data_IF_095015984921
#
_entry.id   IF_095015984921
#
_cell.length_a   1.000
_cell.length_b   1.000
_cell.length_c   1.000
_cell.angle_alpha   90.00
_cell.angle_beta   90.00
_cell.angle_gamma   90.00
#
_symmetry.space_group_name_H-M   'P 1'
#
loop_
_entity.id
_entity.type
_entity.pdbx_description
1 polymer ?
#
# COMPACT_ATOMS: atom_id res chain seq x y z
N UNK A 1 -17.93 -21.38 57.88
CA UNK A 1 -16.77 -20.69 57.35
C UNK A 1 -16.78 -20.48 55.25
N UNK A 2 -17.32 -19.46 55.40
CA UNK A 2 -17.31 -19.81 54.15
C UNK A 2 -17.75 -17.97 53.87
N UNK A 3 -17.10 -16.58 54.57
CA UNK A 3 -16.94 -15.40 53.86
C UNK A 3 -15.80 -14.52 53.58
N UNK A 4 -14.58 -15.23 53.21
CA UNK A 4 -13.19 -14.58 52.84
C UNK A 4 -13.09 -14.08 51.42
N UNK A 5 -13.49 -15.04 50.56
CA UNK A 5 -12.78 -14.62 49.12
C UNK A 5 -13.91 -13.40 48.42
N UNK A 6 -14.42 -12.99 49.13
CA UNK A 6 -15.61 -11.92 47.89
C UNK A 6 -15.30 -10.03 48.67
N UNK A 7 -14.26 -10.10 49.95
CA UNK A 7 -13.54 -9.33 50.42
C UNK A 7 -12.21 -8.35 49.90
N UNK A 8 -12.09 -9.62 49.01
CA UNK A 8 -10.64 -9.81 47.91
C UNK A 8 -10.91 -8.68 46.85
N UNK A 9 -11.89 -9.19 46.25
CA UNK A 9 -12.49 -8.46 44.50
C UNK A 9 -13.19 -6.65 44.98
N UNK A 10 -13.69 -6.34 46.39
CA UNK A 10 -14.69 -5.40 46.19
C UNK A 10 -12.97 -4.26 46.46
N UNK A 11 -12.20 -4.92 47.20
CA UNK A 11 -10.82 -3.34 47.19
C UNK A 11 -10.23 -3.24 46.45
N UNK A 12 -9.97 -4.29 45.38
CA UNK A 12 -9.66 -4.28 43.72
C UNK A 12 -9.91 -2.84 43.09
N UNK A 13 -11.61 -2.99 43.09
CA UNK A 13 -12.34 -2.19 42.08
C UNK A 13 -12.18 -0.60 42.81
N UNK A 14 -12.39 -0.40 44.28
CA UNK A 14 -12.33 0.90 44.76
C UNK A 14 -10.52 1.36 44.77
N UNK A 15 -9.53 0.57 44.43
CA UNK A 15 -8.50 1.16 44.22
C UNK A 15 -7.92 1.75 42.40
N UNK A 16 -9.22 1.61 41.86
CA UNK A 16 -8.88 1.63 40.45
C UNK A 16 -9.16 2.77 40.48
N UNK A 17 -10.37 3.65 40.72
CA UNK A 17 -10.81 5.00 40.06
C UNK A 17 -10.05 6.25 40.47
N UNK A 18 -9.26 6.29 41.05
CA UNK A 18 -8.52 7.34 41.48
C UNK A 18 -7.19 7.48 41.14
N UNK A 19 -6.72 7.93 40.24
CA UNK A 19 -6.01 8.31 39.52
C UNK A 19 -6.23 8.96 38.04
N UNK A 20 -7.14 10.27 38.04
CA UNK A 20 -7.40 10.77 36.59
C UNK A 20 -7.67 12.20 36.93
N UNK A 21 -6.40 13.06 37.59
CA UNK A 21 -6.51 14.31 37.79
C UNK A 21 -5.29 14.69 38.25
N UNK A 22 -4.56 15.59 37.42
CA UNK A 22 -3.56 16.35 37.27
C UNK A 22 -2.84 15.96 35.66
N UNK A 23 -2.89 16.36 34.98
CA UNK A 23 -1.68 16.65 33.83
C UNK A 23 -2.60 17.90 33.13
N UNK A 24 -3.12 19.01 33.80
CA UNK A 24 -2.82 20.54 33.27
C UNK A 24 -1.93 21.54 33.89
N UNK A 25 -0.65 21.54 33.23
CA UNK A 25 0.13 22.31 32.74
C UNK A 25 1.59 22.34 32.72
N UNK A 26 1.82 22.75 31.28
CA UNK A 26 2.92 23.14 30.66
C UNK A 26 2.82 23.21 29.42
N UNK A 27 1.78 23.98 28.61
CA UNK A 27 1.81 24.20 27.35
C UNK A 27 2.75 25.31 27.70
N UNK A 28 4.17 25.35 27.13
CA UNK A 28 5.38 26.46 26.82
C UNK A 28 4.62 26.84 25.47
N UNK A 29 3.85 28.13 25.17
CA UNK A 29 3.95 28.91 23.93
C UNK A 29 4.80 28.88 23.27
N UNK A 30 4.90 28.09 22.00
CA UNK A 30 6.13 28.15 21.20
C UNK A 30 5.53 29.03 20.37
N UNK A 31 6.18 30.11 20.40
CA UNK A 31 5.94 31.07 19.12
C UNK A 31 5.41 30.31 17.70
N UNK A 32 4.78 30.72 16.97
CA UNK A 32 4.34 30.23 15.51
C UNK A 32 5.64 30.62 14.71
N UNK A 33 6.22 29.90 14.17
CA UNK A 33 7.15 30.04 12.69
C UNK A 33 6.46 31.03 11.81
N UNK A 34 7.21 32.12 11.78
CA UNK A 34 6.86 32.98 10.86
C UNK A 34 6.54 32.28 9.49
N UNK A 35 5.61 32.21 8.29
CA UNK A 35 5.54 32.43 7.40
C UNK A 35 5.52 30.80 6.73
N UNK A 36 4.42 30.65 5.29
CA UNK A 36 4.36 29.11 5.20
C UNK A 36 5.72 29.35 3.76
N UNK A 37 6.68 28.84 4.46
CA UNK A 37 7.86 28.49 2.97
C UNK A 37 6.94 27.64 1.98
N UNK A 38 7.19 28.66 1.19
CA UNK A 38 6.76 27.86 -0.66
C UNK A 38 7.65 26.55 -0.60
N UNK A 39 6.70 25.45 -0.90
CA UNK A 39 7.88 24.21 -1.12
C UNK A 39 8.70 24.23 -1.79
N UNK A 40 9.54 23.73 -2.10
CA UNK A 40 10.77 23.90 -3.00
C UNK A 40 10.64 22.99 -4.34
N UNK A 41 10.16 24.32 -5.17
CA UNK A 41 9.90 23.69 -6.79
C UNK A 41 11.32 22.64 -6.69
N UNK A 42 10.69 22.09 -7.66
CA UNK A 42 11.46 20.55 -8.38
C UNK A 42 12.58 20.52 -8.32
N UNK A 43 13.39 20.30 -7.23
CA UNK A 43 14.58 20.06 -7.15
C UNK A 43 15.10 19.07 -7.96
N UNK A 44 15.79 19.53 -8.79
CA UNK A 44 16.42 18.83 -9.81
C UNK A 44 17.52 17.95 -9.56
N UNK A 45 17.37 16.68 -9.67
CA UNK A 45 17.54 15.57 -9.73
C UNK A 45 19.37 15.79 -9.47
N UNK A 46 20.29 15.33 -8.47
CA UNK A 46 21.85 15.50 -8.66
C UNK A 46 22.60 14.73 -9.75
N UNK A 47 23.52 15.07 -9.93
CA UNK A 47 23.90 14.88 -11.45
C UNK A 47 24.39 13.29 -11.10
N UNK A 48 24.54 12.51 -10.27
CA UNK A 48 24.56 11.16 -9.74
C UNK A 48 23.48 10.38 -9.85
N UNK A 49 22.40 11.12 -9.35
CA UNK A 49 21.39 10.44 -9.99
C UNK A 49 20.57 10.93 -10.92
N UNK A 50 20.95 11.39 -11.85
CA UNK A 50 20.79 11.49 -13.31
C UNK A 50 21.50 10.57 -13.89
N UNK A 51 23.16 10.76 -13.52
CA UNK A 51 23.91 9.70 -14.47
C UNK A 51 23.47 7.54 -14.27
N UNK A 52 22.89 7.95 -13.09
CA UNK A 52 22.11 6.69 -12.84
C UNK A 52 20.76 6.13 -13.18
N UNK A 53 20.01 7.35 -13.62
CA UNK A 53 18.98 7.59 -14.41
C UNK A 53 18.71 7.42 -15.83
N UNK A 54 20.17 7.79 -16.55
CA UNK A 54 20.56 8.05 -17.89
C UNK A 54 21.44 6.39 -18.13
N UNK A 55 21.59 5.80 -16.91
CA UNK A 55 22.43 4.34 -17.78
C UNK A 55 21.15 3.22 -17.36
N UNK A 56 20.23 3.67 -16.25
CA UNK A 56 19.51 2.95 -16.66
C UNK A 56 18.36 2.89 -18.01
N UNK A 57 18.19 3.79 -18.58
CA UNK A 57 17.74 4.36 -19.86
C UNK A 57 18.32 3.37 -21.25
N UNK A 58 19.83 4.01 -21.27
CA UNK A 58 20.92 3.49 -22.08
C UNK A 58 20.34 2.05 -21.39
N UNK A 59 20.23 1.20 -20.58
CA UNK A 59 20.30 0.00 -20.49
C UNK A 59 19.02 -0.51 -21.56
N UNK A 60 18.01 0.00 -21.00
CA UNK A 60 16.22 0.24 -21.62
C UNK A 60 16.57 0.01 -23.23
N UNK A 61 17.19 1.51 -23.98
CA UNK A 61 17.12 1.55 -25.21
C UNK A 61 18.27 0.29 -26.07
N UNK A 62 18.94 -0.71 -25.54
CA UNK A 62 19.76 -1.66 -26.24
C UNK A 62 19.32 -2.77 -26.19
N UNK A 63 18.15 -3.22 -26.07
CA UNK A 63 17.45 -4.27 -26.61
C UNK A 63 16.31 -4.34 -27.51
N UNK A 64 16.87 -5.61 -29.07
CA UNK A 64 15.62 -5.26 -29.90
C UNK A 64 14.32 -6.39 -29.49
N UNK A 65 13.21 -5.28 -29.84
CA UNK A 65 11.70 -6.46 -29.73
C UNK A 65 11.51 -8.02 -29.29
N UNK A 66 11.57 -8.04 -28.37
CA UNK A 66 11.24 -9.59 -27.79
C UNK A 66 10.20 -9.99 -28.07
N UNK A 67 9.95 -10.30 -29.62
CA UNK A 67 9.01 -11.50 -29.87
C UNK A 67 7.03 -10.72 -29.90
N UNK A 68 6.78 -10.07 -30.76
CA UNK A 68 5.64 -10.09 -31.71
C UNK A 68 5.82 -11.12 -32.10
N UNK A 69 4.89 -12.58 -31.60
CA UNK A 69 4.95 -13.56 -32.12
C UNK A 69 3.63 -14.73 -31.36
N UNK A 70 2.37 -14.30 -32.37
CA UNK A 70 1.23 -14.76 -31.74
C UNK A 70 0.77 -14.71 -30.22
N UNK A 71 -0.05 -13.02 -29.59
CA UNK A 71 -0.72 -12.99 -28.72
C UNK A 71 -1.70 -13.80 -27.66
N UNK A 72 -1.50 -15.00 -28.82
CA UNK A 72 -2.68 -16.40 -27.95
C UNK A 72 -2.37 -17.22 -26.77
N UNK A 73 -1.40 -16.91 -26.10
CA UNK A 73 -1.40 -17.56 -24.83
C UNK A 73 0.63 -18.29 -24.65
N UNK A 74 0.52 -17.24 -23.12
CA UNK A 74 2.24 -17.95 -22.79
C UNK A 74 2.35 -18.93 -22.55
N UNK A 75 2.80 -19.91 -23.04
CA UNK A 75 2.98 -21.79 -22.31
C UNK A 75 3.90 -21.24 -20.88
N UNK A 76 2.63 -21.38 -19.81
CA UNK A 76 3.32 -21.34 -18.75
C UNK A 76 4.63 -22.48 -18.03
N UNK A 77 6.05 -21.52 -18.24
CA UNK A 77 7.22 -22.06 -17.81
C UNK A 77 7.07 -23.86 -17.01
N UNK A 78 6.23 -23.13 -15.98
CA UNK A 78 5.97 -24.73 -14.74
C UNK A 78 4.85 -25.84 -15.85
N UNK A 79 4.56 -25.97 -16.97
CA UNK A 79 4.15 -26.47 -17.38
C UNK A 79 2.11 -26.94 -17.20
N UNK A 80 1.65 -25.74 -16.28
CA UNK A 80 0.39 -25.62 -16.04
C UNK A 80 -0.28 -25.10 -17.47
N UNK A 81 -1.88 -24.78 -17.56
CA UNK A 81 -2.80 -24.13 -18.50
C UNK A 81 -1.87 -22.70 -18.56
N UNK A 82 -2.22 -22.16 -20.48
CA UNK A 82 -1.64 -21.15 -20.28
C UNK A 82 -1.71 -20.08 -19.72
N UNK A 83 -1.10 -19.03 -20.04
CA UNK A 83 -1.24 -17.81 -18.91
C UNK A 83 -2.26 -16.78 -20.50
N UNK A 84 -2.63 -16.18 -19.72
CA UNK A 84 -3.54 -14.90 -20.53
C UNK A 84 -3.43 -13.64 -20.00
N UNK A 85 -3.90 -12.72 -20.73
CA UNK A 85 -3.61 -11.41 -20.29
C UNK A 85 -4.93 -10.88 -19.21
N UNK A 86 -4.37 -10.40 -19.09
CA UNK A 86 -5.05 -9.78 -17.82
C UNK A 86 -5.64 -8.26 -17.95
N UNK A 87 -7.12 -8.10 -17.73
CA UNK A 87 -7.21 -6.92 -18.53
C UNK A 87 -7.62 -5.68 -17.54
N UNK A 88 -7.47 -4.67 -17.82
CA UNK A 88 -7.34 -3.65 -16.40
C UNK A 88 -6.89 -3.59 -15.21
N UNK A 89 -5.57 -4.11 -15.22
CA UNK A 89 -4.30 -3.84 -14.69
C UNK A 89 -3.03 -3.75 -15.32
N UNK A 90 -2.49 -3.71 -14.77
CA UNK A 90 -0.64 -3.16 -15.10
C UNK A 90 -0.63 -3.56 -16.39
N UNK A 91 0.14 -3.20 -17.51
CA UNK A 91 0.13 -3.86 -18.85
C UNK A 91 1.32 -4.97 -18.82
N UNK A 92 0.90 -5.78 -19.18
CA UNK A 92 2.07 -7.04 -19.62
C UNK A 92 2.13 -7.89 -18.36
N UNK A 93 0.49 -7.44 -17.68
CA UNK A 93 0.37 -8.95 -16.45
C UNK A 93 -0.39 -9.80 -17.05
N UNK A 94 0.12 -11.06 -17.05
CA UNK A 94 -0.65 -12.13 -17.34
C UNK A 94 -1.44 -13.16 -16.14
N UNK A 95 -2.41 -13.88 -15.98
CA UNK A 95 -3.18 -14.35 -15.13
C UNK A 95 -3.05 -16.39 -15.46
N UNK A 96 -2.65 -16.94 -14.69
CA UNK A 96 -3.00 -18.49 -14.64
C UNK A 96 -4.38 -18.56 -15.39
N UNK A 97 -4.26 -19.74 -16.41
CA UNK A 97 -5.59 -20.21 -16.85
C UNK A 97 -6.73 -20.89 -15.95
N UNK A 98 -5.14 -21.35 -14.55
CA UNK A 98 -6.12 -22.18 -13.62
C UNK A 98 -7.34 -21.38 -12.61
N UNK A 99 -7.09 -19.71 -13.11
CA UNK A 99 -7.61 -19.04 -12.03
C UNK A 99 -9.24 -18.85 -12.15
N UNK A 100 -9.94 -19.00 -11.54
CA UNK A 100 -11.77 -18.75 -11.68
C UNK A 100 -11.86 -17.27 -11.93
N UNK A 101 -13.22 -17.12 -13.20
CA UNK A 101 -13.14 -16.09 -13.22
C UNK A 101 -13.66 -15.24 -11.86
N UNK A 102 -14.17 -15.48 -10.83
CA UNK A 102 -14.41 -15.30 -9.39
C UNK A 102 -12.98 -14.51 -9.03
N UNK A 103 -12.11 -15.39 -9.05
CA UNK A 103 -11.28 -15.22 -8.19
C UNK A 103 -10.00 -13.69 -9.32
N UNK A 104 -10.06 -14.29 -10.36
CA UNK A 104 -9.91 -12.77 -11.21
C UNK A 104 -10.44 -11.58 -11.10
N UNK A 105 -11.91 -11.63 -10.74
CA UNK A 105 -12.38 -10.87 -10.34
C UNK A 105 -12.11 -9.64 -8.50
N UNK A 106 -11.90 -10.92 -8.13
CA UNK A 106 -11.21 -10.36 -6.59
C UNK A 106 -9.73 -9.70 -6.87
N UNK A 107 -9.06 -10.38 -7.57
CA UNK A 107 -7.80 -9.83 -7.94
C UNK A 107 -8.06 -8.68 -8.46
N UNK A 108 -8.59 -8.26 -9.23
CA UNK A 108 -8.72 -7.10 -10.30
C UNK A 108 -9.60 -5.80 -9.16
N UNK A 109 -10.37 -5.96 -8.39
CA UNK A 109 -11.13 -5.04 -7.81
C UNK A 109 -9.70 -5.09 -6.32
N UNK A 110 -9.29 -5.98 -5.99
CA UNK A 110 -7.96 -5.52 -4.97
C UNK A 110 -6.72 -4.82 -5.62
N UNK A 111 -6.41 -4.97 -7.03
CA UNK A 111 -5.58 -3.48 -8.06
C UNK A 111 -6.50 -2.54 -7.85
N UNK A 112 -7.51 -1.96 -7.82
CA UNK A 112 -8.61 -1.10 -8.29
C UNK A 112 -8.69 -0.69 -6.68
N UNK A 113 -8.24 -1.40 -5.57
CA UNK A 113 -9.05 -0.40 -4.59
C UNK A 113 -7.26 -0.30 -3.99
N UNK A 114 -6.21 -1.31 -4.34
CA UNK A 114 -4.83 -0.82 -3.71
C UNK A 114 -4.07 0.61 -4.36
N UNK A 115 -4.61 0.73 -6.02
CA UNK A 115 -4.41 2.14 -6.65
C UNK A 115 -4.88 3.36 -5.96
N UNK A 116 -5.55 3.07 -4.93
CA UNK A 116 -6.44 4.20 -4.38
C UNK A 116 -5.40 5.15 -2.94
N UNK A 117 -5.18 3.85 -2.56
CA UNK A 117 -3.60 3.79 -1.47
C UNK A 117 -2.38 4.50 -1.94
N UNK A 118 -2.17 3.90 -3.31
CA UNK A 118 -1.35 4.82 -3.94
C UNK A 118 -1.50 6.09 -4.24
N UNK A 119 -2.54 6.07 -4.70
CA UNK A 119 -2.66 7.89 -5.06
C UNK A 119 -3.10 8.66 -3.89
N UNK A 120 -3.22 8.10 -2.99
CA UNK A 120 -3.50 8.71 -1.62
C UNK A 120 -2.00 8.91 -1.23
N UNK A 121 -0.68 7.94 -0.99
CA UNK A 121 0.43 8.47 -0.97
C UNK A 121 0.73 9.37 -1.82
N UNK A 122 0.88 9.33 -3.08
CA UNK A 122 1.44 9.76 -3.94
C UNK A 122 0.53 11.40 -4.59
N UNK A 123 -0.35 11.62 -4.07
CA UNK A 123 -1.65 12.63 -4.33
C UNK A 123 -1.19 13.87 -4.28
N UNK A 124 -2.06 14.94 -4.33
CA UNK A 124 -2.08 16.31 -3.43
C UNK A 124 -2.82 16.26 -2.19
N UNK A 125 -2.47 16.79 -1.35
CA UNK A 125 -3.01 16.42 -0.17
C UNK A 125 -3.52 17.93 0.52
N UNK A 126 -4.49 17.86 1.62
CA UNK A 126 -4.92 19.25 1.40
C UNK A 126 -3.49 19.99 2.46
N UNK A 127 -3.79 20.63 2.90
CA UNK A 127 -2.98 21.88 2.90
C UNK A 127 -2.28 21.76 4.39
N UNK A 128 -3.27 21.15 5.09
CA UNK A 128 -2.78 21.04 6.76
C UNK A 128 -2.67 19.50 7.36
N UNK A 129 -2.64 18.64 5.83
CA UNK A 129 -2.06 17.33 6.20
C UNK A 129 -0.79 17.03 6.50
N UNK A 130 -0.30 16.43 7.33
CA UNK A 130 1.41 16.47 8.40
C UNK A 130 1.49 15.17 7.57
N UNK A 131 2.09 15.28 6.17
CA UNK A 131 2.62 14.35 5.47
C UNK A 131 3.97 13.68 5.71
N UNK A 132 4.59 14.34 6.32
CA UNK A 132 5.98 14.11 7.16
C UNK A 132 5.81 13.42 8.55
N UNK A 133 4.76 13.42 9.13
CA UNK A 133 4.26 12.77 10.32
C UNK A 133 3.86 11.46 9.95
N UNK A 134 2.86 11.09 9.01
CA UNK A 134 2.46 9.35 8.59
C UNK A 134 4.02 8.84 8.09
N UNK A 135 4.70 9.12 7.33
CA UNK A 135 5.54 8.96 6.61
C UNK A 135 6.80 8.84 8.46
N UNK A 136 7.05 9.22 9.09
CA UNK A 136 7.81 9.15 10.34
C UNK A 136 7.49 7.82 11.14
N UNK A 137 6.13 7.55 11.08
CA UNK A 137 5.16 6.57 12.13
C UNK A 137 5.63 5.56 11.29
N UNK A 138 5.75 5.33 9.90
CA UNK A 138 5.81 4.27 9.06
C UNK A 138 7.60 3.50 8.85
N UNK A 139 8.51 4.75 8.34
CA UNK A 139 9.15 4.72 8.14
C UNK A 139 10.47 5.32 8.38
N UNK A 140 10.01 5.99 9.55
CA UNK A 140 11.06 6.51 11.02
C UNK A 140 11.38 7.69 10.02
N UNK A 141 12.57 8.62 11.20
CA UNK A 141 12.50 9.96 11.18
C UNK A 141 13.25 10.48 9.95
N UNK A 142 13.78 9.39 9.79
CA UNK A 142 15.18 9.75 8.55
C UNK A 142 14.09 10.00 7.03
N UNK A 143 13.02 9.44 7.14
CA UNK A 143 12.54 8.72 5.67
C UNK A 143 12.77 10.39 4.50
N UNK A 144 12.66 11.11 4.94
CA UNK A 144 13.27 12.39 3.33
C UNK A 144 14.28 13.09 3.78
N UNK A 145 15.81 12.86 4.42
CA UNK A 145 16.10 13.70 5.09
C UNK A 145 17.60 13.66 3.94
N UNK A 146 16.90 14.11 2.78
CA UNK A 146 18.00 14.30 1.68
C UNK A 146 19.25 15.22 1.29
N UNK A 147 19.30 15.99 2.74
CA UNK A 147 20.03 16.86 3.10
C UNK A 147 20.86 16.49 4.61
N UNK A 148 20.68 15.46 4.97
CA UNK A 148 21.34 14.47 6.09
C UNK A 148 22.75 14.73 5.93
N UNK A 149 23.90 15.51 6.78
CA UNK A 149 25.42 15.12 6.91
C UNK A 149 26.09 13.54 5.95
N UNK A 150 25.21 12.79 7.01
CA UNK A 150 25.62 11.27 6.65
C UNK A 150 25.19 10.98 5.64
N UNK A 151 26.37 10.19 4.07
CA UNK A 151 26.14 9.97 3.00
C UNK A 151 24.52 8.86 3.11
N UNK A 152 24.95 7.48 3.72
CA UNK A 152 23.95 6.46 3.76
C UNK A 152 22.39 6.88 4.16
N UNK A 153 21.95 8.03 4.75
CA UNK A 153 20.85 8.24 5.48
C UNK A 153 20.49 9.21 3.80
N UNK A 154 21.26 9.88 3.47
CA UNK A 154 20.39 10.99 2.18
C UNK A 154 20.00 9.76 1.11
N UNK A 155 21.06 8.57 0.85
CA UNK A 155 20.60 7.91 -0.41
C UNK A 155 19.14 6.94 0.43
N UNK A 156 19.18 6.98 1.35
CA UNK A 156 18.05 5.96 2.01
C UNK A 156 16.84 6.70 1.10
N UNK A 157 17.05 8.00 2.04
CA UNK A 157 15.56 9.01 1.82
C UNK A 157 14.98 8.85 0.08
N UNK A 158 16.40 9.07 -0.59
CA UNK A 158 16.25 9.27 -2.01
C UNK A 158 15.82 8.11 -3.01
N UNK A 159 15.87 6.88 -1.85
CA UNK A 159 15.42 5.42 -2.55
C UNK A 159 13.96 5.32 -2.00
N UNK A 160 13.53 5.76 -0.76
CA UNK A 160 12.22 6.00 -0.20
C UNK A 160 11.41 6.69 -1.19
N UNK A 161 11.96 7.83 -1.68
CA UNK A 161 11.11 8.83 -2.34
C UNK A 161 10.42 8.36 -3.61
N UNK A 162 11.93 7.71 -4.35
CA UNK A 162 11.98 7.11 -6.04
C UNK A 162 11.14 5.89 -5.54
N UNK A 163 10.82 4.65 -4.74
CA UNK A 163 9.87 3.90 -4.62
C UNK A 163 8.31 4.22 -4.98
N UNK A 164 8.48 4.93 -3.80
CA UNK A 164 6.90 5.82 -3.24
C UNK A 164 6.72 6.08 -4.84
N UNK A 165 7.10 6.85 -5.57
CA UNK A 165 6.84 7.62 -6.85
C UNK A 165 6.71 6.26 -7.87
N UNK A 166 7.59 5.38 -7.74
CA UNK A 166 7.81 4.20 -8.82
C UNK A 166 6.75 3.30 -8.69
N UNK A 167 6.12 2.93 -7.72
CA UNK A 167 4.75 2.75 -7.05
C UNK A 167 3.41 2.78 -7.78
N UNK A 168 3.79 4.52 -7.50
CA UNK A 168 1.96 5.26 -8.22
C UNK A 168 2.23 5.56 -9.62
N UNK A 169 3.20 5.35 -10.07
CA UNK A 169 3.05 5.29 -11.99
C UNK A 169 2.95 3.62 -12.22
N UNK A 170 3.36 2.36 -11.46
CA UNK A 170 3.15 1.31 -11.62
C UNK A 170 1.49 0.89 -11.45
N UNK A 171 0.40 2.38 -10.60
CA UNK A 171 -0.81 1.95 -11.21
C UNK A 171 -1.26 3.04 -11.78
N UNK A 172 -0.40 3.46 -12.17
CA UNK A 172 -1.02 4.80 -13.37
C UNK A 172 -0.60 5.11 -15.06
N UNK A 173 0.82 4.21 -14.69
CA UNK A 173 1.25 4.43 -16.20
C UNK A 173 0.68 2.93 -17.43
N UNK A 174 0.55 2.67 -18.51
CA UNK A 174 0.51 1.57 -19.27
C UNK A 174 1.89 0.84 -19.13
N UNK A 175 3.24 1.70 -19.31
CA UNK A 175 4.27 1.23 -19.54
C UNK A 175 5.52 1.35 -18.86
N UNK A 176 5.89 1.01 -18.17
CA UNK A 176 7.16 1.10 -17.15
C UNK A 176 8.36 0.72 -17.73
N UNK A 177 8.62 -0.54 -18.42
CA UNK A 177 10.01 -1.43 -18.47
C UNK A 177 9.34 -2.44 -19.54
N UNK A 178 10.08 -2.94 -20.60
CA UNK A 178 9.84 -3.30 -21.62
C UNK A 178 9.99 -4.74 -21.95
N UNK A 179 10.66 -5.20 -20.87
CA UNK A 179 11.81 -6.79 -20.50
C UNK A 179 10.69 -7.03 -19.31
N UNK A 180 9.86 -6.48 -18.78
CA UNK A 180 9.23 -6.75 -17.54
C UNK A 180 8.31 -7.54 -17.56
N UNK A 181 7.87 -8.99 -17.22
CA UNK A 181 6.07 -9.59 -17.29
C UNK A 181 6.03 -9.95 -16.10
N UNK A 182 4.51 -9.70 -15.26
CA UNK A 182 3.69 -9.92 -14.07
C UNK A 182 3.16 -11.49 -14.64
N UNK A 183 3.69 -12.30 -13.86
CA UNK A 183 2.73 -13.32 -13.72
C UNK A 183 1.41 -13.67 -12.94
N UNK A 184 0.69 -13.66 -12.96
CA UNK A 184 -0.30 -13.73 -11.58
C UNK A 184 -0.88 -15.12 -11.48
N UNK A 185 -0.70 -15.89 -10.44
CA UNK A 185 -1.48 -17.54 -9.90
C UNK A 185 -2.52 -17.20 -8.95
N UNK A 186 -3.20 -18.22 -9.11
CA UNK A 186 -4.17 -18.66 -8.13
C UNK A 186 -3.95 -19.93 -7.30
N UNK A 187 -2.64 -20.37 -7.44
CA UNK A 187 -2.59 -21.49 -6.32
C UNK A 187 -1.53 -21.55 -6.45
N UNK A 188 -0.93 -22.64 -6.24
CA UNK A 188 0.31 -23.37 -5.85
C UNK A 188 1.43 -23.47 -6.86
N UNK A 189 2.38 -22.34 -6.78
CA UNK A 189 3.51 -22.72 -8.14
C UNK A 189 4.18 -23.30 -7.75
N UNK A 190 4.65 -24.79 -8.30
CA UNK A 190 5.25 -26.05 -7.91
C UNK A 190 6.44 -25.91 -7.57
N UNK A 191 7.45 -24.98 -7.96
CA UNK A 191 8.71 -24.61 -8.26
C UNK A 191 9.50 -24.53 -7.19
N UNK A 192 9.14 -23.42 -5.94
CA UNK A 192 9.96 -22.73 -4.93
C UNK A 192 9.61 -23.46 -3.68
N UNK A 193 9.52 -24.47 -3.28
CA UNK A 193 9.24 -25.28 -2.19
C UNK A 193 8.15 -23.91 -1.09
N UNK A 194 7.45 -23.50 -1.87
CA UNK A 194 6.42 -22.31 -1.34
C UNK A 194 5.01 -22.82 -1.53
N UNK A 195 4.81 -22.90 -0.49
CA UNK A 195 3.32 -23.54 -0.51
C UNK A 195 2.11 -22.55 0.16
N UNK A 196 1.37 -22.27 -0.31
CA UNK A 196 0.36 -21.53 -0.04
C UNK A 196 -0.39 -22.34 1.32
N UNK A 197 -0.65 -21.87 2.49
CA UNK A 197 -1.06 -22.34 3.96
C UNK A 197 -2.24 -21.47 4.38
N UNK A 198 -2.70 -21.82 5.36
CA UNK A 198 -4.22 -21.04 5.69
C UNK A 198 -3.85 -19.82 6.37
N UNK A 199 -2.96 -19.62 6.72
CA UNK A 199 -1.90 -17.90 6.69
C UNK A 199 -1.31 -17.39 5.86
N UNK A 200 -1.53 -17.70 5.09
CA UNK A 200 -0.44 -16.88 4.05
C UNK A 200 -1.46 -16.50 2.82
N UNK A 201 -1.07 -15.41 2.68
CA UNK A 201 -2.82 -15.10 1.62
C UNK A 201 -1.66 -14.75 0.13
N UNK A 202 -0.42 -14.43 0.10
CA UNK A 202 0.39 -14.42 -1.18
C UNK A 202 1.72 -14.58 -1.00
N UNK A 203 2.37 -14.67 -2.15
CA UNK A 203 3.72 -14.39 -1.87
C UNK A 203 4.30 -13.83 -3.54
N UNK A 204 5.18 -14.15 -3.60
CA UNK A 204 5.73 -12.50 -4.06
C UNK A 204 7.63 -13.07 -5.04
N UNK A 205 7.98 -13.27 -6.05
CA UNK A 205 9.25 -13.66 -6.20
C UNK A 205 9.49 -13.29 -7.87
N UNK A 206 10.94 -13.24 -8.34
CA UNK A 206 11.33 -13.04 -9.44
C UNK A 206 12.41 -13.93 -9.94
N UNK A 207 11.89 -14.11 -10.93
CA UNK A 207 12.97 -15.01 -11.83
C UNK A 207 13.68 -14.50 -13.61
N UNK A 208 14.61 -14.45 -13.78
CA UNK A 208 14.48 -14.19 -15.31
C UNK A 208 15.32 -15.03 -16.09
N UNK A 209 14.10 -14.94 -16.75
CA UNK A 209 14.43 -16.25 -17.86
C UNK A 209 15.62 -16.31 -19.03
N UNK A 210 16.30 -17.72 -18.79
CA UNK A 210 17.29 -17.57 -19.64
C UNK A 210 17.42 -17.84 -21.13
N UNK A 211 16.17 -18.26 -21.73
CA UNK A 211 16.16 -17.72 -23.49
C UNK A 211 15.62 -16.27 -23.72
N UNK A 212 15.23 -15.24 -23.13
CA UNK A 212 14.73 -14.12 -23.64
C UNK A 212 15.24 -12.87 -22.20
N UNK A 213 16.09 -13.40 -21.53
CA UNK A 213 16.60 -12.59 -20.13
C UNK A 213 15.71 -11.57 -19.59
N UNK A 214 14.20 -11.60 -20.17
CA UNK A 214 13.14 -10.91 -19.13
C UNK A 214 12.84 -11.22 -17.51
N UNK A 215 12.46 -10.30 -16.76
CA UNK A 215 12.42 -10.74 -15.55
C UNK A 215 10.31 -10.92 -15.44
N UNK A 216 10.82 -12.07 -14.69
CA UNK A 216 9.38 -12.37 -14.64
C UNK A 216 9.19 -12.30 -13.09
N UNK A 217 7.78 -11.36 -13.02
CA UNK A 217 7.61 -11.11 -11.52
C UNK A 217 6.24 -11.87 -11.08
N UNK A 218 6.70 -12.55 -10.74
CA UNK A 218 5.50 -14.06 -10.11
C UNK A 218 4.76 -13.83 -8.80
N UNK A 219 3.54 -13.36 -9.03
CA UNK A 219 3.10 -13.63 -7.47
C UNK A 219 1.69 -14.59 -7.93
N UNK A 220 1.97 -15.34 -6.09
CA UNK A 220 0.33 -16.12 -6.11
C UNK A 220 -0.32 -15.83 -5.15
N UNK A 221 -1.13 -15.76 -5.27
CA UNK A 221 -2.47 -15.68 -4.45
C UNK A 221 -2.79 -17.18 -3.76
N UNK A 222 -3.08 -16.82 -2.75
CA UNK A 222 -3.83 -18.32 -1.42
C UNK A 222 -4.50 -18.47 -1.74
N UNK A 223 -5.96 -19.40 -1.22
CA UNK A 223 -6.89 -19.54 -0.79
C UNK A 223 -7.79 -18.56 0.16
N UNK A 224 -6.76 -18.49 1.66
CA UNK A 224 -7.43 -17.34 2.29
C UNK A 224 -7.00 -16.04 1.72
N UNK A 225 -6.33 -15.39 0.31
CA UNK A 225 -6.68 -13.80 0.07
C UNK A 225 -7.87 -13.74 -0.72
N UNK A 226 -8.65 -14.99 -1.45
CA UNK A 226 -9.74 -15.03 -1.56
C UNK A 226 -10.86 -15.16 -0.88
N UNK A 227 -10.73 -15.45 0.67
CA UNK A 227 -11.69 -14.80 1.55
C UNK A 227 -11.31 -13.51 2.61
N UNK A 228 -10.44 -13.13 1.94
CA UNK A 228 -10.61 -11.38 2.78
C UNK A 228 -11.76 -10.26 2.21
N UNK A 229 -12.30 -10.21 2.92
CA UNK A 229 -12.63 -8.68 3.12
C UNK A 229 -12.05 -7.63 1.73
N UNK A 230 -13.04 -6.29 0.87
CA UNK A 230 -12.40 -6.00 0.26
C UNK A 230 -11.93 -4.54 1.33
N UNK A 231 -11.23 -3.80 0.78
CA UNK A 231 -10.62 -2.24 1.89
C UNK A 231 -12.53 -1.25 1.57
N UNK A 232 -13.02 -1.14 0.53
CA UNK A 232 -14.48 -0.72 0.34
C UNK A 232 -15.61 -1.69 1.32
N UNK A 233 -15.48 -2.51 1.65
CA UNK A 233 -16.31 -3.30 2.36
C UNK A 233 -16.11 -3.13 4.10
N UNK A 234 -14.73 -2.95 4.34
CA UNK A 234 -14.33 -2.53 5.31
C UNK A 234 -15.15 -0.78 5.85
N UNK A 235 -14.69 -0.06 5.05
CA UNK A 235 -14.98 1.21 5.11
C UNK A 235 -16.03 1.40 4.75
N UNK A 236 -16.69 0.43 4.24
CA UNK A 236 -18.41 1.15 4.14
C UNK A 236 -19.18 0.63 5.38
N UNK A 237 -18.43 -0.54 6.13
CA UNK A 237 -18.90 -0.67 7.72
C UNK A 237 -18.63 0.11 8.95
N UNK A 238 -17.72 1.40 8.59
CA UNK A 238 -17.24 1.78 9.56
C UNK A 238 -17.63 3.48 9.15
N UNK A 239 -17.88 3.51 7.81
CA UNK A 239 -18.27 5.02 7.31
C UNK A 239 -18.97 6.07 8.23
N UNK A 240 -20.06 5.82 9.24
CA UNK A 240 -20.88 6.86 10.24
C UNK A 240 -19.65 7.04 11.43
N UNK A 241 -18.58 5.96 11.52
CA UNK A 241 -17.73 6.00 12.92
C UNK A 241 -16.62 6.43 12.59
N UNK A 242 -15.69 7.43 12.57
CA UNK A 242 -14.80 8.51 12.43
C UNK A 242 -13.44 7.49 13.07
N UNK A 243 -13.99 7.41 14.46
CA UNK A 243 -12.73 6.64 15.29
C UNK A 243 -12.51 5.39 15.24
N UNK A 244 -13.43 4.54 14.22
CA UNK A 244 -13.05 3.71 13.71
C UNK A 244 -12.29 3.71 12.20
N UNK A 245 -12.66 4.71 11.65
CA UNK A 245 -11.69 4.97 10.44
C UNK A 245 -10.62 5.27 10.39
N UNK A 246 -10.15 5.80 11.62
CA UNK A 246 -9.39 6.15 12.07
C UNK A 246 -8.42 5.00 12.76
N UNK A 247 -8.45 4.14 12.91
CA UNK A 247 -8.08 2.78 13.66
C UNK A 247 -7.84 1.51 12.34
N UNK A 248 -6.42 1.87 11.51
CA UNK A 248 -5.86 0.78 10.84
C UNK A 248 -5.90 -0.40 10.88
N UNK A 249 -5.57 -0.99 12.36
CA UNK A 249 -5.42 -2.04 12.55
C UNK A 249 -7.38 -3.19 12.45
N UNK A 250 -8.12 -1.83 11.78
CA UNK A 250 -9.39 -2.49 11.25
C UNK A 250 -9.57 -3.07 9.68
N UNK A 251 -8.36 -2.53 9.21
CA UNK A 251 -7.90 -2.96 7.75
C UNK A 251 -6.58 -3.35 7.21
N UNK A 252 -6.20 -4.25 8.50
CA UNK A 252 -5.31 -4.94 7.77
C UNK A 252 -5.30 -6.03 7.28
N UNK A 253 -6.06 -7.15 7.06
CA UNK A 253 -6.42 -7.67 6.42
C UNK A 253 -7.42 -7.60 5.29
N UNK A 254 -7.22 -7.00 4.49
CA UNK A 254 -8.24 -6.91 3.02
C UNK A 254 -6.93 -7.45 1.97
N UNK A 255 -7.94 -7.59 0.82
CA UNK A 255 -7.05 -7.93 -0.15
C UNK A 255 -6.45 -7.18 -1.00
N UNK A 256 -6.82 -5.91 -0.73
CA UNK A 256 -5.84 -4.72 -1.46
C UNK A 256 -4.84 -4.60 -0.69
N UNK A 257 -4.59 -4.67 0.72
CA UNK A 257 -3.71 -4.61 1.40
C UNK A 257 -2.40 -5.63 0.70
N UNK A 258 -2.99 -6.85 1.35
CA UNK A 258 -2.10 -8.21 0.41
C UNK A 258 -1.73 -7.89 -1.11
N UNK A 259 -2.53 -7.32 -2.00
CA UNK A 259 -2.02 -6.95 -3.00
C UNK A 259 -0.83 -5.96 -2.98
N UNK A 260 -1.07 -4.82 -2.45
CA UNK A 260 -0.35 -3.63 -2.32
C UNK A 260 1.09 -4.15 -1.90
N UNK A 261 1.13 -4.91 -0.78
CA UNK A 261 2.54 -5.44 -0.04
C UNK A 261 2.96 -6.47 -1.22
N UNK A 262 2.72 -7.27 -1.43
CA UNK A 262 2.71 -8.08 -2.45
C UNK A 262 3.95 -7.57 -4.08
N UNK A 263 3.18 -6.66 -4.31
CA UNK A 263 3.66 -4.93 -5.56
C UNK A 263 4.87 -4.55 -4.92
N UNK A 264 5.11 -4.59 -3.81
CA UNK A 264 6.19 -3.74 -3.38
C UNK A 264 7.61 -4.52 -3.68
N UNK A 265 7.37 -5.91 -3.15
CA UNK A 265 8.56 -7.07 -3.78
C UNK A 265 8.97 -7.16 -5.12
N UNK A 266 8.25 -6.13 -6.34
CA UNK A 266 8.68 -6.78 -7.43
C UNK A 266 10.36 -5.66 -7.78
N UNK A 267 10.92 -6.21 -8.36
CA UNK A 267 12.11 -5.70 -9.17
C UNK A 267 12.22 -4.26 -9.59
N UNK A 268 11.42 -4.11 -10.39
CA UNK A 268 10.95 -2.78 -11.34
C UNK A 268 10.99 -1.33 -9.76
N UNK A 269 10.56 -1.89 -8.84
CA UNK A 269 10.85 -0.74 -7.35
C UNK A 269 12.40 -0.25 -7.18
N UNK A 270 13.10 -1.26 -7.92
CA UNK A 270 14.69 -0.67 -8.25
C UNK A 270 15.22 -1.53 -6.18
N UNK A 271 16.71 -1.46 -6.42
CA UNK A 271 17.33 -1.78 -5.27
C UNK A 271 17.74 -0.47 -4.14
N UNK A 272 17.59 -1.22 -2.87
CA UNK A 272 17.42 -2.43 -2.51
C UNK A 272 16.11 -3.50 -2.78
N UNK A 273 15.86 -4.42 -2.63
CA UNK A 273 14.81 -5.40 -3.08
C UNK A 273 14.34 -5.18 -1.70
N UNK A 274 12.83 -5.01 -1.44
CA UNK A 274 11.82 -4.91 -0.32
C UNK A 274 11.63 -6.59 0.08
N UNK A 275 11.91 -6.44 1.28
CA UNK A 275 11.60 -7.86 2.23
C UNK A 275 10.62 -7.65 3.05
N UNK A 276 10.29 -8.83 3.86
CA UNK A 276 9.32 -8.85 5.13
C UNK A 276 9.85 -9.11 6.34
N UNK A 277 10.56 -7.75 6.76
CA UNK A 277 11.04 -7.71 7.97
C UNK A 277 10.29 -7.57 8.95
N UNK A 278 9.21 -7.47 8.81
CA UNK A 278 8.26 -7.01 10.11
C UNK A 278 6.58 -7.44 9.56
N UNK A 279 5.92 -8.38 9.99
CA UNK A 279 4.25 -8.36 9.60
C UNK A 279 3.72 -7.38 10.12
N UNK A 280 2.46 -6.88 9.78
CA UNK A 280 1.66 -5.94 10.82
C UNK A 280 2.06 -5.00 11.46
N UNK A 281 0.76 -4.12 11.69
CA UNK A 281 0.77 -2.69 12.14
C UNK A 281 1.88 -2.79 13.40
N UNK A 282 1.62 -3.51 14.33
CA UNK A 282 2.70 -3.19 15.74
C UNK A 282 3.58 -3.62 15.79
N UNK A 283 4.40 -4.25 14.81
CA UNK A 283 5.72 -5.02 14.30
C UNK A 283 6.58 -4.06 13.58
N UNK A 284 5.89 -3.61 12.44
CA UNK A 284 6.63 -2.23 11.44
C UNK A 284 6.69 -1.03 12.34
N UNK A 285 5.49 -0.73 13.49
CA UNK A 285 5.50 0.44 13.93
C UNK A 285 6.85 0.09 14.70
N UNK A 286 7.40 -1.28 15.77
CA UNK A 286 8.50 -0.92 16.16
C UNK A 286 9.76 -0.83 15.25
N UNK A 287 9.73 -1.47 13.91
CA UNK A 287 10.67 -1.75 12.95
C UNK A 287 11.14 -0.14 12.97
N UNK A 288 9.93 0.70 12.62
CA UNK A 288 10.15 2.44 11.87
C UNK A 288 10.68 2.53 13.69
N UNK A 289 10.45 2.82 14.81
CA UNK A 289 10.84 3.34 15.73
C UNK A 289 12.26 2.75 16.88
N UNK A 290 12.78 1.31 16.13
CA UNK A 290 13.81 0.77 16.98
C UNK A 290 14.66 0.85 16.03
N UNK A 291 14.72 0.53 14.34
CA UNK A 291 15.49 0.49 14.01
C UNK A 291 15.75 2.09 12.80
N UNK A 292 14.50 2.61 12.82
CA UNK A 292 14.58 3.69 12.19
C UNK A 292 14.04 3.65 10.27
N UNK A 293 14.68 4.34 9.64
CA UNK A 293 14.78 4.57 8.69
C UNK A 293 15.24 3.24 7.57
N UNK A 294 16.70 2.43 8.29
CA UNK A 294 17.51 1.78 7.87
C UNK A 294 16.88 0.83 7.74
N UNK A 295 15.67 -0.32 8.41
CA UNK A 295 15.36 -0.83 8.34
C UNK A 295 13.96 -0.88 7.71
N UNK A 296 13.02 0.18 8.16
CA UNK A 296 12.01 0.66 7.68
C UNK A 296 11.27 0.30 6.06
N UNK A 297 12.19 1.31 5.03
CA UNK A 297 12.49 0.96 4.03
C UNK A 297 12.90 0.21 3.44
N UNK A 298 13.25 -0.91 3.94
CA UNK A 298 13.36 -2.06 2.76
C UNK A 298 12.31 -3.25 3.48
N UNK A 299 10.72 -2.77 4.42
CA UNK A 299 10.06 -3.34 4.99
C UNK A 299 8.73 -3.32 3.91
N UNK A 300 8.67 -4.61 3.46
CA UNK A 300 6.88 -4.11 2.67
C UNK A 300 5.55 -3.45 2.75
N UNK A 301 5.53 -4.42 4.23
CA UNK A 301 4.32 -3.89 4.97
C UNK A 301 4.30 -2.42 5.84
N UNK A 302 5.68 -1.74 5.91
CA UNK A 302 6.00 -0.57 6.13
C UNK A 302 5.27 0.39 5.48
N UNK A 303 5.33 0.60 4.09
CA UNK A 303 4.81 1.67 2.89
C UNK A 303 3.68 0.93 2.49
N UNK A 304 3.10 -0.48 2.40
CA UNK A 304 1.90 -0.45 2.48
C UNK A 304 0.70 0.03 3.64
N UNK A 305 1.08 -0.19 4.92
CA UNK A 305 0.39 0.61 5.97
C UNK A 305 0.67 2.37 6.03
N UNK A 306 1.88 2.78 5.71
CA UNK A 306 1.76 4.35 5.10
C UNK A 306 0.82 4.34 4.18
N UNK A 307 0.80 3.85 3.43
CA UNK A 307 0.04 4.18 1.96
C UNK A 307 -1.41 4.10 2.42
N UNK A 308 -2.12 2.99 3.14
CA UNK A 308 -3.66 2.89 3.70
C UNK A 308 -3.42 4.31 5.35
N UNK A 309 -2.69 4.07 5.59
CA UNK A 309 -3.10 5.41 6.29
C UNK A 309 -3.12 6.65 6.19
N UNK A 310 -2.47 7.14 4.93
CA UNK A 310 -2.84 8.36 4.27
C UNK A 310 -4.72 8.40 3.53
N UNK A 311 -4.82 7.16 3.05
CA UNK A 311 -5.90 7.05 2.52
C UNK A 311 -6.91 7.07 3.26
N UNK A 312 -6.67 6.23 4.74
CA UNK A 312 -7.79 6.49 5.95
C UNK A 312 -8.05 7.92 6.38
N UNK A 313 -6.90 8.72 6.39
CA UNK A 313 -6.71 9.96 6.92
C UNK A 313 -7.47 10.96 5.95
N UNK A 314 -7.31 10.66 4.62
CA UNK A 314 -7.70 11.57 3.39
C UNK A 314 -10.01 11.30 3.54
N UNK A 315 -10.11 9.89 4.17
CA UNK A 315 -11.61 10.10 4.19
C UNK A 315 -12.43 10.02 5.37
N UNK A 316 -11.92 10.47 6.76
CA UNK A 316 -12.75 11.34 7.76
C UNK A 316 -12.37 12.67 7.48
N UNK A 317 -11.02 13.56 6.73
CA UNK A 317 -11.55 14.85 6.62
C UNK A 317 -12.45 14.66 5.71
N UNK A 318 -13.53 14.24 4.86
CA UNK A 318 -14.46 14.76 3.64
C UNK A 318 -15.92 14.59 4.47
N UNK A 319 -15.40 13.69 5.92
CA UNK A 319 -16.89 13.90 6.31
C UNK A 319 -17.15 15.14 7.99
N UNK A 320 -15.94 16.04 7.88
CA UNK A 320 -15.94 17.11 8.87
C UNK A 320 -16.61 18.58 8.11
N UNK A 321 -16.31 18.37 6.95
CA UNK A 321 -16.68 19.77 5.64
C UNK A 321 -17.86 19.56 5.03
N UNK A 322 -18.42 18.71 5.82
CA UNK A 322 -20.09 19.11 5.24
C UNK A 322 -20.87 19.82 6.33
N UNK A 323 -21.18 20.98 5.88
CA UNK A 323 -21.81 21.74 6.94
C UNK A 323 -23.32 21.18 6.85
N UNK A 324 -23.69 20.88 7.70
CA UNK A 324 -25.49 20.33 7.89
C UNK A 324 -26.59 21.57 7.90
N UNK A 325 -25.56 22.05 6.86
CA UNK A 325 -26.99 23.11 6.39
C UNK A 325 -26.86 23.57 4.97
N UNK A 326 -27.03 22.40 3.98
CA UNK A 326 -27.32 22.32 2.72
C UNK A 326 -28.75 21.51 2.69
N UNK A 327 -30.10 21.97 2.33
CA UNK A 327 -31.23 21.41 2.58
C UNK A 327 -31.31 20.85 1.24
N UNK A 328 -29.90 19.84 0.98
CA UNK A 328 -30.33 18.96 -0.27
C UNK A 328 -31.78 17.60 0.05
N UNK A 329 -32.84 18.18 -0.32
CA UNK A 329 -34.47 17.59 -0.68
C UNK A 329 -34.11 16.59 -1.80
N UNK A 330 -33.75 15.39 -1.86
CA UNK A 330 -34.30 14.73 -3.26
C UNK A 330 -35.41 15.24 -3.98
N UNK A 331 -35.40 15.89 -4.32
CA UNK A 331 -36.40 16.25 -5.58
C UNK A 331 -37.13 14.64 -5.56
N UNK A 332 -38.43 14.43 -4.89
CA UNK A 332 -39.27 13.45 -5.14
C UNK A 332 -39.66 13.37 -6.92
N UNK A 333 -39.16 12.87 -7.83
CA UNK A 333 -39.71 12.58 -9.09
C UNK A 333 -40.80 11.90 -8.77
N UNK A 334 -42.00 12.54 -8.78
CA UNK A 334 -43.25 11.54 -9.05
C UNK A 334 -43.80 11.32 -10.37
N UNK A 335 -43.44 9.80 -10.52
CA UNK A 335 -44.29 9.94 -11.78
C UNK A 335 -45.37 10.28 -12.23
N UNK A 336 -45.70 10.54 -13.43
CA UNK A 336 -46.48 11.22 -14.18
C UNK A 336 -46.89 10.30 -15.36
N UNK A 337 -47.92 9.67 -14.83
CA UNK A 337 -48.77 8.93 -16.07
C UNK A 337 -48.71 9.21 -17.32
N UNK A 338 -48.51 8.29 -18.36
CA UNK A 338 -48.79 8.72 -19.44
C UNK A 338 -49.45 7.91 -20.48
N UNK A 339 -50.74 8.54 -19.65
CA UNK A 339 -51.95 7.62 -20.27
C UNK A 339 -52.28 7.74 -21.64
N UNK A 340 -52.53 6.50 -22.09
CA UNK A 340 -52.75 6.06 -23.63
C UNK A 340 -53.58 7.09 -24.38
N UNK A 341 -53.68 7.50 -25.64
CA UNK A 341 -54.39 7.36 -26.63
C UNK A 341 -53.80 7.47 -28.15
#
# INVERSE_FOLDING_TARGET
MLFLPLLVWYISLVLGIAQSSSYKSAIKQRQAPDEPQQLPGEQRLNDADQAWLDNIKAEVDLFPHAVEGDDTLTVDPLQGPPFRRMEGVFPQTLISGECTAEQESIIKRAWDDAKLFTEAQNGKWKKDYDYDKTHKFWLGDDWNATTHPEAGVRERAVIVNRKIKLVGRLFKEAHLHHNQWFLWRCNNARRLNWECSDVRNAGTWAEQSERTQNIMEMTTFCESFFKLETIGGQVAQHKDDADKLAKIGYFEQSTAKTLLHEVWHYNILGWPPIADLAYGMYNCRKLAIVNGTKRAFINSDSYTFDAINIYLDNLIDYHDDDPKDSDYHPESNSDSDVDMN
#
